data_IF_538292057431
#
_entry.id   IF_538292057431
#
_cell.length_a   1.000
_cell.length_b   1.000
_cell.length_c   1.000
_cell.angle_alpha   90.00
_cell.angle_beta   90.00
_cell.angle_gamma   90.00
#
_symmetry.space_group_name_H-M   'P 1'
#
loop_
_entity.id
_entity.type
_entity.pdbx_description
1 polymer ?
#
# COMPACT_ATOMS: atom_id res chain seq x y z
N UNK A 1 7.65 -2.04 13.13
CA UNK A 1 8.16 -0.68 12.61
C UNK A 1 6.60 0.15 12.82
N UNK A 2 6.51 1.31 13.24
CA UNK A 2 5.49 2.43 13.64
C UNK A 2 5.37 2.91 12.22
N UNK A 3 4.17 3.10 11.85
CA UNK A 3 3.16 3.90 11.03
C UNK A 3 2.14 4.52 11.40
N UNK A 4 1.53 5.66 10.90
CA UNK A 4 0.45 6.89 11.07
C UNK A 4 -0.28 6.74 9.62
N UNK A 5 -1.43 7.42 9.52
CA UNK A 5 -1.77 8.65 8.89
C UNK A 5 -1.26 9.69 8.85
N UNK A 6 -1.91 10.97 7.79
CA UNK A 6 -1.57 12.29 8.01
C UNK A 6 -1.68 12.90 9.42
N UNK A 7 -3.18 12.72 9.79
CA UNK A 7 -3.76 13.21 10.55
C UNK A 7 -3.60 12.68 12.38
N UNK A 8 -2.62 11.36 12.12
CA UNK A 8 -2.36 10.70 12.94
C UNK A 8 -4.07 10.03 13.89
N UNK A 9 -5.13 9.60 13.26
CA UNK A 9 -6.23 8.88 13.17
C UNK A 9 -6.23 7.82 12.79
N UNK A 10 -5.35 7.27 12.45
CA UNK A 10 -4.91 5.51 11.80
C UNK A 10 -3.59 5.53 12.48
N UNK A 11 -3.08 4.83 13.23
CA UNK A 11 -1.99 3.96 13.95
C UNK A 11 -1.93 2.53 13.53
N UNK A 12 -0.74 2.23 12.75
CA UNK A 12 -0.19 0.75 12.88
C UNK A 12 1.54 0.33 13.23
N UNK A 13 1.40 -0.95 13.62
CA UNK A 13 2.73 -1.49 13.19
C UNK A 13 2.61 -2.52 12.73
N UNK A 14 3.88 -2.82 11.73
CA UNK A 14 4.20 -3.89 10.50
C UNK A 14 4.76 -5.19 11.51
N UNK A 15 4.54 -6.39 10.90
CA UNK A 15 5.02 -7.25 11.58
C UNK A 15 6.74 -7.50 12.14
N UNK A 16 7.42 -6.91 11.04
CA UNK A 16 8.93 -6.47 11.55
C UNK A 16 9.52 -5.34 11.68
N UNK A 17 10.37 -4.91 12.03
CA UNK A 17 11.05 -3.83 12.09
C UNK A 17 11.73 -3.52 11.06
N UNK A 18 12.13 -3.86 9.93
CA UNK A 18 12.57 -3.71 8.39
C UNK A 18 11.20 -4.72 7.61
N UNK A 19 11.59 -4.01 6.45
CA UNK A 19 10.83 -4.86 4.98
C UNK A 19 11.62 -5.36 4.31
N UNK A 20 10.94 -6.54 3.68
CA UNK A 20 11.88 -7.52 3.40
C UNK A 20 12.24 -6.96 1.72
N UNK A 21 11.57 -5.74 1.48
CA UNK A 21 12.18 -5.14 0.17
C UNK A 21 11.50 -3.65 -0.26
N UNK A 22 12.05 -3.02 -0.45
CA UNK A 22 11.79 -1.07 -0.84
C UNK A 22 11.59 -1.35 -2.43
N UNK A 23 10.36 -0.92 -3.14
CA UNK A 23 10.50 -0.04 -4.32
C UNK A 23 9.46 1.33 -4.66
N UNK A 24 10.41 1.84 -5.20
CA UNK A 24 10.41 3.03 -5.54
C UNK A 24 9.96 2.72 -6.91
N UNK A 25 8.16 2.98 -7.51
CA UNK A 25 7.59 3.00 -8.56
C UNK A 25 7.45 4.35 -9.14
N UNK A 26 7.51 4.51 -10.38
CA UNK A 26 7.68 5.56 -11.62
C UNK A 26 6.47 5.97 -12.07
N UNK A 27 5.60 4.72 -11.82
CA UNK A 27 4.47 4.47 -13.06
C UNK A 27 3.53 5.76 -12.93
N UNK A 28 2.65 6.25 -13.97
CA UNK A 28 1.33 7.05 -13.51
C UNK A 28 0.56 7.19 -12.54
N UNK A 29 0.38 5.36 -12.12
CA UNK A 29 -0.67 4.81 -11.09
C UNK A 29 -0.40 5.48 -9.76
N UNK A 30 1.44 4.60 -9.48
CA UNK A 30 1.94 4.79 -8.60
C UNK A 30 2.48 6.35 -8.22
N UNK A 31 2.29 7.18 -9.32
CA UNK A 31 2.10 8.79 -9.16
C UNK A 31 0.93 9.06 -8.61
N UNK A 32 0.19 8.98 -8.90
CA UNK A 32 -1.73 9.55 -8.98
C UNK A 32 -1.98 8.80 -7.33
N UNK A 33 -1.46 7.66 -6.92
CA UNK A 33 -2.15 7.18 -5.53
C UNK A 33 -1.11 8.13 -4.40
N UNK A 34 0.44 8.67 -4.67
CA UNK A 34 1.02 9.03 -3.81
C UNK A 34 0.60 10.68 -3.81
N UNK A 35 0.23 11.40 -4.54
CA UNK A 35 0.22 12.78 -5.49
C UNK A 35 1.70 13.52 -5.45
N UNK A 36 2.96 12.52 -6.16
CA UNK A 36 3.83 12.83 -5.68
C UNK A 36 5.10 12.53 -7.50
N UNK A 37 6.41 12.51 -7.78
CA UNK A 37 7.13 12.27 -8.62
C UNK A 37 7.18 10.60 -8.91
N UNK A 38 7.06 9.60 -7.75
CA UNK A 38 6.74 8.22 -7.36
C UNK A 38 6.26 8.13 -6.46
N UNK A 39 5.73 6.93 -6.14
CA UNK A 39 4.86 6.10 -5.30
C UNK A 39 6.12 5.02 -4.98
N UNK A 40 6.87 5.21 -3.10
CA UNK A 40 7.83 4.74 -2.73
C UNK A 40 6.33 3.39 -1.73
N UNK A 41 7.26 2.49 -1.59
CA UNK A 41 6.33 0.81 -0.62
C UNK A 41 7.23 0.27 -0.14
N UNK A 42 6.78 -0.04 1.22
CA UNK A 42 7.67 -0.88 1.97
C UNK A 42 6.94 -2.39 1.78
N UNK A 43 7.66 -3.42 1.50
CA UNK A 43 6.75 -5.02 1.34
C UNK A 43 6.86 -5.56 2.95
N UNK A 44 5.64 -5.84 3.51
CA UNK A 44 5.83 -7.06 4.34
C UNK A 44 4.67 -8.29 4.47
N UNK A 45 5.26 -9.17 5.28
CA UNK A 45 4.22 -10.15 5.26
C UNK A 45 2.79 -9.34 5.85
N UNK A 46 1.57 -10.03 5.49
CA UNK A 46 0.13 -9.38 5.44
C UNK A 46 -0.29 -9.34 6.79
N UNK A 47 -0.78 -8.38 7.01
CA UNK A 47 -0.98 -7.68 8.69
C UNK A 47 -2.93 -7.55 8.42
N UNK A 48 -3.58 -7.50 9.62
CA UNK A 48 -4.81 -6.63 9.97
C UNK A 48 -4.34 -5.44 10.22
N UNK A 49 -4.39 -4.40 9.37
CA UNK A 49 -4.53 -2.94 9.75
C UNK A 49 -5.94 -2.86 10.54
N UNK A 50 -6.76 -3.42 9.83
CA UNK A 50 -8.14 -3.27 10.59
C UNK A 50 -8.63 -3.91 12.15
N UNK A 51 -8.00 -4.99 12.40
CA UNK A 51 -7.59 -5.00 13.91
C UNK A 51 -7.04 -4.36 14.56
N UNK A 52 -6.16 -3.57 14.23
CA UNK A 52 -5.48 -2.60 14.77
C UNK A 52 -6.26 -1.04 15.03
N UNK A 53 -7.04 -1.29 14.32
CA UNK A 53 -7.92 0.39 14.34
C UNK A 53 -9.56 -0.26 14.71
N UNK A 54 -10.20 -0.83 15.17
CA UNK A 54 -11.58 -1.19 15.46
C UNK A 54 -12.74 -0.72 15.26
N UNK A 55 -12.53 0.96 14.90
CA UNK A 55 -13.50 2.01 14.89
C UNK A 55 -14.32 2.03 16.70
N UNK A 56 -15.27 2.51 16.55
CA UNK A 56 -16.43 2.55 17.47
C UNK A 56 -17.25 1.79 17.07
N UNK A 57 -17.25 1.10 15.85
CA UNK A 57 -18.90 0.36 15.95
C UNK A 57 -18.36 -1.36 15.14
N UNK A 58 -17.46 -1.29 16.13
CA UNK A 58 -17.27 -3.32 15.72
C UNK A 58 -17.83 -4.45 16.32
N UNK A 59 -19.39 -4.07 15.99
CA UNK A 59 -19.93 -5.44 16.21
C UNK A 59 -20.29 -6.35 14.84
N UNK A 60 -20.86 -7.63 14.68
CA UNK A 60 -20.98 -7.93 13.48
C UNK A 60 -22.03 -7.75 13.01
N UNK A 61 -21.81 -6.51 12.12
CA UNK A 61 -22.97 -5.77 11.15
C UNK A 61 -23.54 -6.18 10.45
N UNK A 62 -25.04 -6.48 10.64
CA UNK A 62 -25.85 -6.48 9.59
C UNK A 62 -25.75 -6.05 8.06
N UNK A 63 -24.98 -6.26 7.18
CA UNK A 63 -24.79 -5.29 5.85
C UNK A 63 -26.13 -4.91 5.31
N UNK A 64 -26.50 -4.11 4.79
CA UNK A 64 -27.51 -3.06 3.92
C UNK A 64 -26.98 -3.70 2.95
N UNK A 65 -27.73 -3.92 2.05
CA UNK A 65 -26.78 -4.17 0.50
C UNK A 65 -27.12 -3.04 -0.30
N UNK A 66 -26.06 -2.27 -0.34
CA UNK A 66 -25.95 -1.06 -1.25
C UNK A 66 -24.92 -1.94 -2.61
N UNK A 67 -25.76 -1.48 -3.61
CA UNK A 67 -25.33 -2.99 -4.80
C UNK A 67 -24.09 -2.83 -5.47
N UNK A 68 -23.02 -1.97 -4.70
CA UNK A 68 -21.73 -2.28 -5.16
C UNK A 68 -21.40 -3.63 -4.87
N UNK A 69 -21.01 -4.78 -5.20
CA UNK A 69 -20.52 -6.12 -5.01
C UNK A 69 -18.78 -6.19 -4.32
N UNK A 70 -18.80 -5.15 -3.33
CA UNK A 70 -17.74 -6.07 -2.35
C UNK A 70 -17.82 -6.09 -1.59
N UNK A 71 -18.37 -7.82 -1.38
CA UNK A 71 -18.75 -8.36 -0.34
C UNK A 71 -17.60 -8.81 0.54
N UNK A 72 -16.85 -7.49 1.14
CA UNK A 72 -15.93 -7.63 2.26
C UNK A 72 -15.56 -6.31 2.76
N UNK A 73 -16.41 -5.34 2.29
CA UNK A 73 -16.22 -4.53 3.30
C UNK A 73 -16.55 -4.35 4.26
N UNK A 74 -15.80 -4.50 5.28
CA UNK A 74 -15.58 -4.41 6.37
C UNK A 74 -15.78 -2.93 7.30
N UNK A 75 -16.88 -2.37 7.55
CA UNK A 75 -17.00 -1.72 7.99
C UNK A 75 -16.44 -0.71 9.29
N UNK A 76 -15.48 0.42 8.94
CA UNK A 76 -14.44 1.21 9.92
C UNK A 76 -14.73 2.34 9.56
N UNK A 77 -15.13 3.23 10.68
CA UNK A 77 -15.19 4.13 10.95
C UNK A 77 -13.82 5.32 10.37
N UNK A 78 -12.64 4.55 10.53
CA UNK A 78 -11.56 5.27 10.10
C UNK A 78 -10.83 5.03 8.72
N UNK A 79 -10.98 3.75 8.14
CA UNK A 79 -10.33 3.28 7.15
C UNK A 79 -11.36 3.13 6.39
N UNK A 80 -11.17 3.63 4.99
CA UNK A 80 -11.68 3.30 3.83
C UNK A 80 -11.15 2.26 2.96
N UNK A 81 -11.78 1.41 2.38
CA UNK A 81 -11.45 0.66 1.31
C UNK A 81 -12.01 0.54 -0.25
N UNK A 82 -10.93 0.46 -0.88
CA UNK A 82 -11.36 0.23 -2.62
C UNK A 82 -11.01 -1.25 -3.19
N UNK A 83 -10.94 -1.27 -4.21
CA UNK A 83 -10.79 -2.21 -5.29
C UNK A 83 -10.34 -1.50 -6.51
N UNK A 84 -9.44 -1.51 -6.83
CA UNK A 84 -8.89 -1.38 -8.84
C UNK A 84 -8.19 -2.27 -9.33
N UNK A 85 -8.26 -2.16 -10.59
CA UNK A 85 -8.24 -3.47 -11.60
C UNK A 85 -7.25 -2.72 -12.20
N UNK A 86 -6.72 -1.57 -12.33
CA UNK A 86 -5.87 -0.39 -13.08
C UNK A 86 -4.48 -0.72 -12.45
N UNK A 87 -3.82 -2.25 -13.14
CA UNK A 87 -2.45 -2.42 -12.79
C UNK A 87 -2.06 -3.10 -14.09
N UNK A 88 -0.37 -2.76 -13.96
CA UNK A 88 0.12 -3.74 -15.28
C UNK A 88 0.20 -5.02 -15.14
N UNK A 89 0.26 -5.30 -13.65
CA UNK A 89 0.61 -6.79 -13.08
C UNK A 89 -0.80 -7.76 -13.14
N UNK A 90 -2.18 -7.18 -14.18
CA UNK A 90 -3.28 -7.52 -14.52
C UNK A 90 -3.93 -7.99 -12.88
N UNK A 91 -3.52 -8.26 -11.76
CA UNK A 91 -3.87 -8.75 -10.76
C UNK A 91 -4.56 -7.43 -9.93
N UNK A 92 -6.17 -7.13 -9.94
CA UNK A 92 -6.70 -6.50 -8.52
C UNK A 92 -5.94 -6.09 -7.43
N UNK A 93 -6.38 -4.85 -7.22
CA UNK A 93 -5.17 -4.71 -6.15
C UNK A 93 -6.50 -3.59 -4.65
N UNK A 94 -6.39 -4.09 -3.77
CA UNK A 94 -7.49 -3.87 -2.06
C UNK A 94 -6.31 -2.88 -1.84
N UNK A 95 -6.91 -1.37 -1.52
CA UNK A 95 -6.21 -0.50 -1.04
C UNK A 95 -6.96 0.00 -0.43
N UNK A 96 -5.93 0.86 1.19
CA UNK A 96 -6.37 1.14 2.16
C UNK A 96 -6.03 2.68 2.29
N UNK A 97 -7.04 3.18 2.88
CA UNK A 97 -6.60 4.41 3.04
C UNK A 97 -7.57 4.82 4.73
N UNK A 98 -7.21 6.31 5.49
CA UNK A 98 -8.22 6.94 6.49
C UNK A 98 -8.69 7.99 5.23
N UNK A 99 -9.99 7.74 6.05
CA UNK A 99 -11.30 8.17 5.64
C UNK A 99 -11.03 9.79 6.15
N UNK A 100 -10.32 10.09 7.25
CA UNK A 100 -10.31 11.69 8.24
C UNK A 100 -9.36 12.58 7.30
N UNK A 101 -7.89 11.71 6.23
CA UNK A 101 -6.98 12.69 6.36
C UNK A 101 -6.92 12.43 3.88
N UNK A 102 -7.46 11.12 3.75
CA UNK A 102 -7.63 11.26 2.42
C UNK A 102 -5.98 9.79 2.58
N UNK A 103 -5.32 9.93 3.39
CA UNK A 103 -3.67 9.32 3.32
C UNK A 103 -4.00 8.04 2.86
N UNK A 104 -3.19 7.67 2.02
CA UNK A 104 -3.21 6.24 1.35
C UNK A 104 -2.20 5.24 2.31
N UNK A 105 -2.85 4.46 2.88
CA UNK A 105 -1.68 3.55 3.87
C UNK A 105 -0.87 2.35 3.50
N UNK A 106 -2.11 1.55 2.79
CA UNK A 106 -1.15 0.12 2.10
C UNK A 106 -2.38 -0.18 0.75
N UNK A 107 -1.58 -1.33 0.34
CA UNK A 107 -2.70 -1.99 -0.95
C UNK A 107 -1.81 -3.62 -1.02
N UNK A 108 -2.78 -4.52 -1.57
CA UNK A 108 -2.75 -5.87 -1.31
C UNK A 108 -2.85 -6.23 -3.05
N UNK A 109 -2.26 -7.50 -3.75
CA UNK A 109 -2.88 -8.15 -4.20
C UNK A 109 -4.25 -9.10 -4.10
N UNK A 110 -5.07 -8.87 -4.70
CA UNK A 110 -6.45 -9.75 -4.19
C UNK A 110 -6.11 -10.76 -5.44
N UNK A 111 -5.89 -12.19 -4.39
CA UNK A 111 -5.78 -13.30 -5.28
C UNK A 111 -6.72 -14.09 -5.15
N UNK A 112 -7.53 -14.50 -6.16
CA UNK A 112 -9.09 -15.32 -6.49
C UNK A 112 -8.71 -16.83 -5.32
N UNK A 113 -9.97 -16.93 -4.74
CA UNK A 113 -10.13 -18.00 -3.84
C UNK A 113 -9.14 -18.38 -2.74
N UNK A 114 -8.24 -17.01 -2.21
CA UNK A 114 -7.36 -17.05 -1.26
C UNK A 114 -7.38 -15.47 -0.53
N UNK A 115 -8.28 -14.87 -0.77
CA UNK A 115 -8.59 -13.95 0.11
C UNK A 115 -7.98 -12.61 0.09
N UNK A 116 -6.94 -12.76 0.68
CA UNK A 116 -5.68 -11.48 0.72
C UNK A 116 -4.25 -12.56 0.78
N UNK A 117 -3.37 -11.98 -0.22
CA UNK A 117 -2.15 -12.18 -0.56
C UNK A 117 -1.38 -12.34 0.62
N UNK A 118 -0.36 -13.15 0.24
CA UNK A 118 0.42 -13.42 1.64
C UNK A 118 1.75 -12.17 2.20
N UNK A 119 1.78 -10.86 1.26
CA UNK A 119 2.20 -9.85 1.41
C UNK A 119 1.59 -8.88 1.17
N UNK A 120 1.64 -7.19 1.90
CA UNK A 120 1.31 -6.06 1.76
C UNK A 120 2.27 -5.09 1.46
N UNK A 121 1.84 -4.48 0.47
CA UNK A 121 2.77 -2.86 0.02
C UNK A 121 2.38 -1.67 0.80
N UNK A 122 2.88 -1.63 2.03
CA UNK A 122 2.86 -0.18 2.93
C UNK A 122 3.53 1.06 1.89
N UNK A 123 2.82 2.26 2.13
CA UNK A 123 3.56 3.25 2.13
C UNK A 123 4.45 4.24 3.00
N UNK A 124 5.77 4.24 2.06
CA UNK A 124 6.56 4.58 2.62
C UNK A 124 6.24 6.14 3.58
N UNK A 125 5.60 6.96 3.15
CA UNK A 125 5.31 8.04 3.78
C UNK A 125 4.43 7.78 5.16
N UNK A 126 4.14 7.01 4.73
CA UNK A 126 3.08 6.39 6.11
C UNK A 126 4.31 5.60 7.70
N UNK A 127 5.54 5.37 7.23
CA UNK A 127 6.12 4.76 8.11
C UNK A 127 7.13 5.58 8.46
N UNK A 128 7.48 5.57 10.50
CA UNK A 128 7.76 6.06 10.71
C UNK A 128 9.45 5.88 10.38
N UNK A 129 10.69 6.80 10.74
CA UNK A 129 12.31 6.26 10.88
C UNK A 129 12.85 6.18 9.62
N UNK A 130 11.81 6.42 8.45
CA UNK A 130 12.40 6.60 7.52
C UNK A 130 13.88 7.58 7.00
N UNK A 131 14.70 6.79 6.74
CA UNK A 131 16.01 8.31 6.18
C UNK A 131 16.04 7.94 4.87
N UNK A 132 16.94 9.20 4.15
CA UNK A 132 17.44 9.00 2.89
C UNK A 132 18.33 8.29 2.06
N UNK A 133 18.80 7.17 3.05
CA UNK A 133 19.11 5.88 2.44
C UNK A 133 18.59 4.95 1.58
N UNK A 134 16.73 5.08 1.93
CA UNK A 134 15.81 4.42 0.79
C UNK A 134 15.93 4.62 -0.54
N UNK A 135 16.61 6.08 -0.69
CA UNK A 135 16.54 6.54 -2.24
C UNK A 135 17.39 5.92 -2.90
N UNK A 136 18.98 5.73 -2.20
CA UNK A 136 19.62 4.57 -2.70
C UNK A 136 19.78 2.93 -2.60
N UNK A 137 18.86 2.41 -1.76
CA UNK A 137 19.02 1.09 -1.54
C UNK A 137 17.55 0.42 -1.90
N UNK A 138 16.45 0.94 -1.84
CA UNK A 138 15.27 0.37 -2.80
C UNK A 138 15.45 0.34 -4.37
N UNK A 139 14.78 -0.78 -5.04
CA UNK A 139 14.49 -1.10 -6.86
C UNK A 139 13.77 -0.32 -6.86
N UNK A 140 14.38 0.58 -7.88
CA UNK A 140 13.71 1.26 -8.89
C UNK A 140 13.01 0.75 -9.87
N UNK A 141 11.64 0.96 -9.85
CA UNK A 141 10.86 0.38 -10.92
C UNK A 141 9.87 1.30 -11.75
N UNK A 142 9.62 0.62 -13.08
CA UNK A 142 8.95 2.23 -14.25
C UNK A 142 9.82 3.15 -14.70
N UNK A 143 11.16 2.78 -14.05
CA UNK A 143 12.12 3.77 -14.84
C UNK A 143 12.25 4.77 -15.85
N UNK A 144 11.38 4.08 -16.95
CA UNK A 144 10.87 4.54 -18.20
C UNK A 144 10.61 5.93 -18.29
N UNK A 145 9.51 6.09 -16.95
CA UNK A 145 8.63 7.14 -16.87
C UNK A 145 8.78 7.81 -15.43
N UNK A 146 10.30 8.02 -15.17
CA UNK A 146 10.72 8.77 -14.16
C UNK A 146 10.35 9.98 -14.37
N UNK A 147 10.42 10.77 -13.31
CA UNK A 147 10.33 12.39 -13.70
C UNK A 147 11.38 12.76 -12.82
N UNK A 148 12.22 12.05 -12.15
CA UNK A 148 13.42 12.53 -11.17
C UNK A 148 14.97 11.80 -11.22
N UNK A 149 15.94 12.03 -11.40
CA UNK A 149 16.89 11.15 -11.65
C UNK A 149 16.82 9.93 -10.95
N UNK A 150 17.69 8.62 -11.44
CA UNK A 150 17.29 7.39 -10.90
C UNK A 150 18.79 7.67 -10.08
N UNK A 151 19.46 7.11 -9.23
CA UNK A 151 21.20 7.14 -8.32
C UNK A 151 21.51 6.27 -9.31
N UNK A 152 22.58 6.85 -9.19
CA UNK A 152 23.65 5.61 -9.74
C UNK A 152 23.92 3.89 -9.28
N UNK A 153 24.14 2.88 -9.61
CA UNK A 153 24.37 1.80 -9.34
C UNK A 153 23.16 1.32 -8.53
N UNK A 154 22.22 1.39 -8.46
CA UNK A 154 20.71 1.08 -7.66
C UNK A 154 20.47 -0.04 -8.84
N UNK A 155 19.46 -1.10 -8.01
CA UNK A 155 18.27 -1.85 -8.60
C UNK A 155 17.71 -1.39 -9.37
N UNK A 156 17.57 -1.38 -10.27
CA UNK A 156 16.22 -1.04 -11.64
C UNK A 156 15.63 -1.34 -12.66
N UNK A 157 14.87 -0.95 -13.01
CA UNK A 157 13.60 -2.08 -14.01
C UNK A 157 13.59 -1.24 -14.50
N UNK A 158 13.03 -1.07 -15.99
CA UNK A 158 12.23 0.30 -17.49
C UNK A 158 10.47 -0.24 -16.71
N UNK A 159 10.44 -1.55 -16.07
CA UNK A 159 8.78 -1.62 -16.26
C UNK A 159 8.62 -2.39 -15.30
N UNK A 160 8.31 -3.81 -14.97
CA UNK A 160 8.00 -4.43 -13.44
C UNK A 160 9.50 -5.66 -13.69
N UNK A 161 9.60 -5.26 -12.58
CA UNK A 161 10.92 -6.27 -12.34
C UNK A 161 10.17 -7.55 -12.12
N UNK A 162 11.25 -8.29 -12.53
CA UNK A 162 11.81 -9.86 -12.59
C UNK A 162 10.74 -10.78 -11.38
N UNK A 163 9.75 -11.51 -11.78
CA UNK A 163 9.43 -12.36 -10.65
C UNK A 163 10.24 -13.05 -9.33
N UNK A 164 9.43 -12.52 -8.17
CA UNK A 164 10.26 -12.75 -7.16
C UNK A 164 10.97 -14.38 -6.68
N UNK A 165 12.42 -14.79 -7.04
CA UNK A 165 12.63 -16.11 -7.20
C UNK A 165 12.41 -16.46 -5.21
#
# INVERSE_FOLDING_TARGET
MEGRCQCGAVKFRTPNDKPVKWFICHCLECRRQSASAFGISAIFPNFDLLAQNPGAGTGPGTGSADSTNDANSYENDLIGTYTHSNTTSGRAKRCYFCKKCGTRIMNLSVVPGNGAGGWVAVKGGCLEGIRGDVWTSATHIWTKSALVGIPEGVEQYEGDPPPRQ
#
